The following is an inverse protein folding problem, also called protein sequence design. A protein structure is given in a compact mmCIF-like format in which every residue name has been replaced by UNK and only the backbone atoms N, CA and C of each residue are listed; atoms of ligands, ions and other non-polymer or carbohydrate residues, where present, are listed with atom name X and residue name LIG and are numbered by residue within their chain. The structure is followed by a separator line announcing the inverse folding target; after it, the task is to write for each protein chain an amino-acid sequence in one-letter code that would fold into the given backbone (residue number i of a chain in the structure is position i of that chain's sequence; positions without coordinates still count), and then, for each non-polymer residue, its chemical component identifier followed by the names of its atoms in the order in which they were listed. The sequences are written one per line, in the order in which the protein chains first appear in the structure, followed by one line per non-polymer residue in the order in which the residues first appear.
data_IF_452522757699
#
_entry.id   IF_452522757699
#
_cell.length_a   1.000
_cell.length_b   1.000
_cell.length_c   1.000
_cell.angle_alpha   90.00
_cell.angle_beta   90.00
_cell.angle_gamma   90.00
#
_symmetry.space_group_name_H-M   'P 1'
#
loop_
_entity.id
_entity.type
_entity.pdbx_description
1 polymer ?
#
# COMPACT_ATOMS: atom_id res chain seq x y z
N UNK A 1 -13.37 -1.14 -2.52
CA UNK A 1 -12.89 -0.81 -1.15
C UNK A 1 -12.38 0.20 -0.59
N UNK A 2 -11.21 -0.09 -1.16
CA UNK A 2 -9.99 1.47 -0.47
C UNK A 2 -10.82 2.69 -1.24
N UNK A 3 -11.13 2.59 -2.72
CA UNK A 3 -11.51 3.39 -3.15
C UNK A 3 -12.52 4.20 -3.34
N UNK A 4 -13.49 3.64 -2.43
CA UNK A 4 -14.74 4.36 -2.13
C UNK A 4 -14.22 4.93 -0.13
N UNK A 5 -13.25 4.75 0.40
CA UNK A 5 -12.87 5.40 1.26
C UNK A 5 -13.17 6.88 1.06
N UNK A 6 -13.59 7.20 2.18
CA UNK A 6 -13.61 9.12 2.26
C UNK A 6 -12.13 9.35 1.82
N UNK A 7 -11.64 10.84 1.56
CA UNK A 7 -10.29 11.11 1.59
C UNK A 7 -9.81 10.75 2.44
N UNK A 8 -9.97 11.36 3.73
CA UNK A 8 -9.20 11.50 4.97
C UNK A 8 -8.98 9.82 5.35
N UNK A 9 -10.17 9.41 5.72
CA UNK A 9 -9.92 7.90 6.09
C UNK A 9 -8.93 7.08 4.78
N UNK A 10 -9.08 6.98 3.46
CA UNK A 10 -7.87 6.96 2.74
C UNK A 10 -6.71 6.68 2.99
N UNK A 11 -6.41 8.23 2.99
CA UNK A 11 -5.03 9.05 3.52
C UNK A 11 -4.57 8.23 4.88
N UNK A 12 -5.19 7.81 5.90
CA UNK A 12 -4.94 7.96 7.28
C UNK A 12 -4.48 5.93 6.94
N UNK A 13 -5.22 5.35 6.47
CA UNK A 13 -5.61 4.33 5.70
C UNK A 13 -3.90 3.71 4.65
N UNK A 14 -3.83 4.56 4.11
CA UNK A 14 -2.67 4.33 2.60
C UNK A 14 -1.33 4.79 3.48
N UNK A 15 -0.99 5.84 4.68
CA UNK A 15 -0.46 5.69 5.50
C UNK A 15 0.39 4.80 6.53
N UNK A 16 -0.62 3.97 7.14
CA UNK A 16 -0.84 2.85 8.05
C UNK A 16 -0.28 1.52 7.22
N UNK A 17 -0.68 1.65 5.85
CA UNK A 17 -0.14 0.75 4.59
C UNK A 17 1.64 0.95 4.73
N UNK A 18 2.02 2.08 4.19
CA UNK A 18 3.42 2.07 4.73
C UNK A 18 4.17 2.31 5.91
N UNK A 19 3.61 2.85 6.73
CA UNK A 19 4.09 2.35 8.30
C UNK A 19 4.36 0.39 8.15
N UNK A 20 3.43 -0.46 7.51
CA UNK A 20 2.76 -1.60 7.86
C UNK A 20 2.04 -1.81 9.56
N UNK A 21 2.87 -0.94 10.64
CA UNK A 21 2.39 -0.79 12.14
C UNK A 21 2.69 0.35 12.49
N UNK A 22 1.75 0.74 13.47
CA UNK A 22 1.88 1.94 14.33
C UNK A 22 0.52 2.50 14.98
N UNK A 23 1.42 3.14 16.54
CA UNK A 23 0.05 3.60 17.01
C UNK A 23 -0.15 5.29 16.27
N UNK A 24 -1.50 5.76 16.95
CA UNK A 24 -1.81 6.80 16.72
C UNK A 24 -1.06 8.11 16.14
N UNK A 25 -0.03 8.32 17.02
CA UNK A 25 0.94 9.31 16.88
C UNK A 25 1.74 9.21 15.75
N UNK A 26 2.08 7.71 15.91
CA UNK A 26 3.18 7.63 14.82
C UNK A 26 2.38 7.88 13.19
N UNK A 27 0.91 7.44 12.85
CA UNK A 27 0.16 7.28 12.23
C UNK A 27 0.33 9.47 11.66
N UNK A 28 -0.09 10.19 12.62
CA UNK A 28 -0.41 11.17 12.65
C UNK A 28 0.80 12.37 11.74
N UNK A 29 2.14 11.66 12.32
CA UNK A 29 3.38 12.22 12.09
C UNK A 29 4.00 11.90 10.39
N UNK A 30 3.04 11.06 10.36
CA UNK A 30 3.56 10.45 9.41
C UNK A 30 2.45 11.01 7.78
N UNK A 31 1.42 11.57 8.17
CA UNK A 31 0.40 12.27 7.55
C UNK A 31 1.13 13.69 7.15
N UNK A 32 0.87 14.38 5.67
CA UNK A 32 1.57 15.29 4.90
C UNK A 32 0.63 16.50 5.41
N UNK A 33 -0.64 16.33 5.66
CA UNK A 33 -1.50 17.12 6.32
C UNK A 33 -1.94 16.71 7.73
N UNK A 34 -0.92 17.21 8.68
CA UNK A 34 -1.87 16.91 10.17
C UNK A 34 -2.68 17.27 10.69
N UNK A 35 -3.97 16.45 11.39
CA UNK A 35 -4.83 16.51 11.93
C UNK A 35 -4.63 16.30 13.24
N UNK A 36 -5.66 16.97 14.50
CA UNK A 36 -5.72 16.35 15.68
C UNK A 36 -5.50 14.72 15.98
N UNK A 37 -4.77 14.41 17.35
CA UNK A 37 -4.63 13.42 17.60
C UNK A 37 -5.77 12.60 17.82
N UNK A 38 -7.04 13.46 18.47
CA UNK A 38 -8.37 12.61 18.72
C UNK A 38 -9.42 12.31 17.04
N UNK A 39 -8.65 13.01 15.55
CA UNK A 39 -9.35 13.31 14.93
C UNK A 39 -8.82 11.90 13.82
N UNK A 40 -7.21 11.29 13.90
CA UNK A 40 -6.68 10.04 13.76
C UNK A 40 -7.39 9.20 14.63
N UNK A 41 -7.25 8.94 15.49
CA UNK A 41 -7.84 7.90 16.31
C UNK A 41 -9.27 7.85 15.60
N UNK A 42 -10.44 8.43 15.88
CA UNK A 42 -11.39 8.12 15.29
C UNK A 42 -11.74 8.03 14.08
N UNK A 43 -11.13 8.24 13.04
CA UNK A 43 -10.31 7.59 11.73
C UNK A 43 -9.46 5.85 11.41
N UNK A 44 -8.87 5.69 12.89
CA UNK A 44 -8.53 4.40 12.98
C UNK A 44 -9.36 3.77 13.57
N UNK A 45 -10.62 4.11 14.00
CA UNK A 45 -11.74 3.30 14.80
C UNK A 45 -13.00 2.83 13.99
N UNK A 46 -12.98 4.02 12.99
CA UNK A 46 -14.01 3.84 11.39
C UNK A 46 -12.75 2.88 10.56
N UNK A 47 -11.83 2.48 10.28
CA UNK A 47 -11.22 1.42 9.67
C UNK A 47 -11.27 0.84 10.05
N UNK A 48 -11.14 0.35 11.43
CA UNK A 48 -10.82 -1.17 12.15
C UNK A 48 -12.27 -1.66 12.21
N UNK A 49 -13.98 -0.54 12.31
CA UNK A 49 -14.62 -1.07 12.39
C UNK A 49 -15.28 -1.43 10.76
N UNK A 50 -14.55 -0.77 9.65
CA UNK A 50 -14.91 -1.80 8.47
C UNK A 50 -14.08 -2.78 8.23
N UNK A 51 -13.16 -3.27 8.96
CA UNK A 51 -11.71 -5.02 8.76
C UNK A 51 -11.40 -4.40 8.45
N UNK A 52 -10.30 -3.34 8.08
CA UNK A 52 -9.61 -2.46 6.78
C UNK A 52 -8.09 -2.98 7.82
N UNK A 53 -8.39 -2.31 9.47
CA UNK A 53 -7.18 -2.53 10.27
C UNK A 53 -7.40 -3.12 11.60
N UNK A 54 -6.59 -3.93 11.95
CA UNK A 54 -6.37 -4.56 13.16
C UNK A 54 -5.45 -3.90 14.72
N UNK A 55 -6.37 -4.17 15.39
CA UNK A 55 -5.61 -2.86 16.65
C UNK A 55 -5.32 -4.08 17.61
N UNK A 56 -3.79 -4.14 17.99
CA UNK A 56 -3.29 -5.02 19.38
C UNK A 56 -3.02 -4.37 20.48
N UNK A 57 -3.01 -4.08 21.96
CA UNK A 57 -2.41 -3.87 22.75
C UNK A 57 -0.75 -3.43 22.46
N UNK A 58 -0.32 -2.57 22.83
CA UNK A 58 1.04 -1.98 22.63
C UNK A 58 1.67 -1.30 23.48
N UNK A 59 3.03 -0.89 23.78
CA UNK A 59 3.29 0.32 24.90
C UNK A 59 2.63 1.08 25.54
N UNK A 60 2.65 2.11 24.50
CA UNK A 60 2.05 3.41 24.84
C UNK A 60 0.34 3.50 24.70
N UNK A 61 -0.56 2.11 24.46
CA UNK A 61 -1.71 2.15 24.28
C UNK A 61 -2.11 0.95 23.28
N UNK A 62 -2.21 1.39 22.09
CA UNK A 62 -3.15 0.47 20.79
C UNK A 62 -1.45 0.91 19.55
N UNK A 63 -1.26 -0.22 19.47
CA UNK A 63 -0.82 -0.14 17.83
C UNK A 63 -2.25 -0.76 16.84
N UNK A 64 -1.87 -0.20 15.89
CA UNK A 64 -2.95 -1.02 14.52
C UNK A 64 -2.06 -1.15 12.99
N UNK A 65 -2.80 -2.29 12.25
CA UNK A 65 -1.88 -2.40 11.50
C UNK A 65 -2.85 -3.29 10.37
N UNK A 66 -2.60 -2.81 8.92
CA UNK A 66 -3.40 -3.33 8.03
C UNK A 66 -3.88 -4.65 7.92
N UNK A 67 -4.90 -5.08 7.89
CA UNK A 67 -5.53 -6.61 7.46
C UNK A 67 -4.53 -7.08 6.30
N UNK A 68 -3.67 -8.43 6.57
CA UNK A 68 -3.11 -9.21 4.95
C UNK A 68 -4.01 -9.09 3.84
N UNK A 69 -5.55 -9.01 3.97
CA UNK A 69 -6.29 -8.93 2.87
C UNK A 69 -6.31 -7.84 2.28
N UNK A 70 -5.57 -6.72 2.76
CA UNK A 70 -5.33 -5.11 2.39
C UNK A 70 -4.02 -5.46 1.09
N UNK A 71 -3.05 -6.22 1.19
CA UNK A 71 -2.08 -6.58 0.28
C UNK A 71 -2.76 -7.24 -1.26
N UNK A 72 -3.39 -7.70 -1.02
CA UNK A 72 -4.84 -8.51 -1.97
C UNK A 72 -5.37 -7.72 -2.51
N UNK A 73 -5.81 -6.67 -2.05
CA UNK A 73 -6.33 -5.81 -2.47
C UNK A 73 -5.62 -4.75 -3.43
N UNK A 74 -4.82 -4.58 -2.36
CA UNK A 74 -3.58 -3.41 -3.99
C UNK A 74 -3.51 -4.46 -4.59
N UNK A 75 -2.84 -5.70 -4.72
CA UNK A 75 -2.60 -6.29 -6.00
C UNK A 75 -4.12 -5.95 -7.18
N UNK A 76 -5.32 -6.39 -6.33
CA UNK A 76 -6.10 -6.25 -7.46
C UNK A 76 -6.26 -4.61 -7.84
N UNK A 77 -6.23 -3.58 -7.38
CA UNK A 77 -5.94 -2.02 -7.76
C UNK A 77 -5.22 -1.99 -8.34
N UNK A 78 -3.64 -2.50 -8.54
CA UNK A 78 -2.53 -2.28 -9.46
C UNK A 78 -3.11 -3.43 -10.50
N UNK A 79 -3.76 -4.49 -10.98
CA UNK A 79 -4.20 -5.29 -11.40
C UNK A 79 -5.49 -4.27 -12.46
N UNK A 80 -5.92 -4.12 -11.57
CA UNK A 80 -7.45 -2.77 -12.46
C UNK A 80 -6.57 -1.98 -13.20
N UNK A 81 -5.63 -1.15 -13.12
CA UNK A 81 -4.50 0.03 -13.36
C UNK A 81 -4.10 -0.55 -14.52
N UNK A 82 -3.66 -1.87 -14.60
CA UNK A 82 -2.72 -2.49 -15.72
C UNK A 82 -3.79 -2.76 -16.57
N UNK A 83 -4.85 -3.33 -16.58
CA UNK A 83 -6.11 -3.49 -17.56
C UNK A 83 -6.47 -2.34 -18.15
N UNK A 84 -6.55 -1.62 -17.44
CA UNK A 84 -7.36 -0.06 -18.16
C UNK A 84 -6.54 0.72 -18.49
N UNK A 85 -5.08 0.87 -18.22
CA UNK A 85 -4.47 1.66 -18.85
C UNK A 85 -3.59 1.10 -19.97
N UNK A 86 -3.02 -0.04 -19.42
CA UNK A 86 -1.34 -1.04 -20.28
C UNK A 86 -2.16 -2.11 -21.08
N UNK A 87 -3.33 -2.28 -21.00
CA UNK A 87 -4.36 -3.04 -22.01
C UNK A 87 -3.90 -4.24 -21.54
N UNK A 88 -3.61 -4.57 -20.02
CA UNK A 88 -3.28 -6.10 -19.46
C UNK A 88 -1.64 -6.29 -19.24
N UNK A 89 -1.08 -5.65 -20.15
CA UNK A 89 0.44 -5.71 -20.23
C UNK A 89 1.37 -5.44 -19.09
N UNK A 90 1.79 -6.14 -18.51
CA UNK A 90 2.74 -6.54 -17.12
C UNK A 90 4.16 -5.64 -17.78
N UNK A 91 4.42 -5.94 -18.63
CA UNK A 91 5.85 -5.35 -19.34
C UNK A 91 5.54 -3.70 -20.22
N UNK A 92 5.06 -3.37 -20.52
CA UNK A 92 3.90 -1.99 -20.78
C UNK A 92 4.26 -1.07 -19.52
N UNK A 93 3.46 -2.03 -18.45
CA UNK A 93 3.46 -1.11 -17.28
C UNK A 93 4.91 -0.89 -16.38
N UNK A 94 5.85 -2.00 -16.38
CA UNK A 94 6.80 -1.94 -15.94
C UNK A 94 7.91 -1.01 -16.57
N UNK A 95 7.51 -1.16 -18.20
CA UNK A 95 8.45 -0.01 -18.99
C UNK A 95 7.77 1.41 -18.34
N UNK A 96 6.95 1.95 -18.66
CA UNK A 96 6.52 2.89 -17.77
C UNK A 96 6.88 3.83 -16.82
N UNK A 97 6.59 2.62 -15.74
CA UNK A 97 7.54 3.27 -14.45
C UNK A 97 8.58 3.20 -14.25
N UNK A 98 9.61 2.29 -15.05
CA UNK A 98 11.21 3.00 -15.45
C UNK A 98 11.36 4.09 -15.91
N UNK A 99 10.82 4.47 -16.96
CA UNK A 99 10.30 5.50 -17.70
C UNK A 99 10.39 6.66 -17.17
N UNK A 100 9.54 6.70 -15.79
CA UNK A 100 9.23 8.12 -14.84
C UNK A 100 10.36 8.72 -14.46
N UNK A 101 11.28 7.87 -14.35
CA UNK A 101 12.79 8.85 -13.75
C UNK A 101 13.09 7.75 -12.48
N UNK A 102 12.74 7.01 -11.87
CA UNK A 102 13.31 5.77 -10.96
C UNK A 102 14.52 4.87 -11.59
N UNK A 103 15.16 5.74 -11.09
CA UNK A 103 16.70 4.75 -11.46
C UNK A 103 17.21 3.28 -10.48
N UNK A 104 17.25 2.30 -10.84
CA UNK A 104 17.24 1.20 -10.05
C UNK A 104 18.50 1.13 -9.49
N UNK A 105 18.81 0.76 -8.14
CA UNK A 105 20.25 0.32 -7.86
C UNK A 105 20.62 -0.92 -8.60
N UNK A 106 21.87 -0.89 -8.38
CA UNK A 106 22.19 -2.54 -8.94
C UNK A 106 21.56 -3.89 -8.48
N UNK A 107 21.11 -3.59 -7.00
CA UNK A 107 20.87 -4.52 -6.45
C UNK A 107 19.06 -4.93 -6.91
N UNK A 108 18.22 -3.56 -7.01
CA UNK A 108 17.26 -3.59 -7.25
C UNK A 108 17.38 -4.68 -8.62
N UNK A 109 17.93 -3.96 -9.74
CA UNK A 109 17.55 -4.32 -11.02
C UNK A 109 18.18 -6.07 -11.21
N UNK A 110 19.21 -6.41 -10.57
CA UNK A 110 19.76 -7.87 -10.39
C UNK A 110 18.55 -8.90 -9.53
N UNK A 111 17.67 -7.84 -8.93
CA UNK A 111 16.32 -8.72 -8.40
C UNK A 111 15.75 -8.90 -9.17
N UNK A 112 14.83 -7.57 -10.39
CA UNK A 112 13.88 -7.86 -10.91
C UNK A 112 14.66 -8.80 -12.35
N UNK A 113 15.66 -8.74 -12.84
CA UNK A 113 16.24 -9.68 -13.91
C UNK A 113 15.86 -11.12 -13.18
N UNK A 114 16.02 -11.25 -11.91
CA UNK A 114 15.90 -12.58 -11.76
C UNK A 114 14.27 -13.00 -11.29
N UNK A 115 13.11 -12.02 -11.19
CA UNK A 115 11.73 -12.34 -11.03
C UNK A 115 11.46 -12.52 -12.78
N UNK A 116 12.44 -11.98 -13.59
CA UNK A 116 11.54 -11.87 -15.34
C UNK A 116 12.17 -13.12 -15.49
N UNK A 117 13.21 -13.57 -15.13
CA UNK A 117 13.70 -15.12 -15.70
C UNK A 117 13.32 -16.10 -15.13
N UNK A 118 12.21 -15.72 -14.04
CA UNK A 118 11.33 -16.79 -13.20
C UNK A 118 10.04 -17.19 -14.07
N UNK A 119 9.81 -15.48 -14.69
CA UNK A 119 8.30 -15.81 -15.22
C UNK A 119 8.18 -15.81 -16.34
N UNK A 120 9.67 -15.98 -17.40
CA UNK A 120 9.29 -16.28 -18.77
C UNK A 120 9.05 -17.56 -18.45
N UNK A 121 7.79 -18.24 -19.37
CA UNK A 121 7.11 -19.36 -20.09
C UNK A 121 8.70 -19.67 -20.63
N UNK A 122 9.58 -20.81 -20.02
CA UNK A 122 10.37 -21.82 -20.80
C UNK A 122 9.61 -22.93 -21.42
N UNK A 123 9.74 -22.33 -22.56
CA UNK A 123 9.43 -23.26 -23.54
C UNK A 123 9.92 -24.71 -23.79
N UNK A 124 9.32 -26.09 -23.13
CA UNK A 124 9.34 -27.09 -23.71
C UNK A 124 9.36 -27.38 -24.80
#
# INVERSE_FOLDING_TARGET
MIESLPRREREVFETLCRLEKGAAAAVRNALSDPISDSAVRTLLSRLEAKGLIERAPGPDGYVYSPVQRTEAVAAGALQRMIDTFFAGSAASAATALLGLGQKLTPQEAAALERIIDESVERKS
#
